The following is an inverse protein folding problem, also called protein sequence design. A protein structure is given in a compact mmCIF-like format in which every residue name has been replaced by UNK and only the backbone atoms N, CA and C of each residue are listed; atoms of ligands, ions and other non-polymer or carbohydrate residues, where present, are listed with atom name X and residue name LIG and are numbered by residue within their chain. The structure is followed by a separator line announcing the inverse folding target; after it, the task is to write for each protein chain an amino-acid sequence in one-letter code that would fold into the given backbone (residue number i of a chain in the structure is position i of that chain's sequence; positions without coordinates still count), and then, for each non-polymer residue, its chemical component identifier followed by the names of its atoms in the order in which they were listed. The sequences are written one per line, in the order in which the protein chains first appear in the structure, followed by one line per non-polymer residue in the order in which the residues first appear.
data_IF_378225784150
#
_entry.id   IF_378225784150
#
_cell.length_a   1.000
_cell.length_b   1.000
_cell.length_c   1.000
_cell.angle_alpha   90.00
_cell.angle_beta   90.00
_cell.angle_gamma   90.00
#
_symmetry.space_group_name_H-M   'P 1'
#
loop_
_entity.id
_entity.type
_entity.pdbx_description
1 polymer ?
#
# COMPACT_ATOMS: atom_id res chain seq x y z
N UNK A 1 -11.24 8.26 10.59
CA UNK A 1 -10.20 8.27 9.46
C UNK A 1 -9.16 9.01 9.84
N UNK A 2 -8.00 8.68 9.38
CA UNK A 2 -6.52 10.32 9.84
C UNK A 2 -5.73 10.58 8.29
N UNK A 3 -5.59 11.67 7.96
CA UNK A 3 -5.05 12.23 6.71
C UNK A 3 -4.24 12.91 7.31
N UNK A 4 -2.88 12.55 6.81
CA UNK A 4 -1.34 13.50 7.33
C UNK A 4 -0.67 13.72 5.85
N UNK A 5 -0.98 15.21 5.80
CA UNK A 5 -0.10 15.86 4.38
C UNK A 5 1.31 16.43 4.87
N UNK A 6 2.51 16.13 3.96
CA UNK A 6 3.68 16.71 4.65
C UNK A 6 4.00 17.44 3.02
N UNK A 7 5.18 18.04 2.90
CA UNK A 7 5.87 18.34 1.49
C UNK A 7 7.06 17.62 1.91
N UNK A 8 7.81 17.09 0.87
CA UNK A 8 8.89 16.51 0.05
C UNK A 8 9.24 17.28 -0.68
N UNK A 9 10.45 18.47 -0.23
CA UNK A 9 11.02 19.46 -2.03
C UNK A 9 9.69 19.73 -2.30
N UNK A 10 9.46 19.99 -3.49
CA UNK A 10 8.05 19.90 -4.00
C UNK A 10 6.95 19.83 -4.36
N UNK A 11 7.00 18.02 -3.86
CA UNK A 11 6.33 17.55 -3.76
C UNK A 11 5.38 17.38 -2.50
N UNK A 12 3.73 16.99 -3.09
CA UNK A 12 2.65 17.35 -1.62
C UNK A 12 2.44 15.96 -1.38
N UNK A 13 2.48 15.55 -0.41
CA UNK A 13 2.41 13.95 -0.56
C UNK A 13 1.37 13.70 0.54
N UNK A 14 0.01 13.51 0.33
CA UNK A 14 -0.94 12.91 1.33
C UNK A 14 -0.87 11.49 1.61
N UNK A 15 -0.91 11.23 3.18
CA UNK A 15 -1.64 10.01 3.98
C UNK A 15 -2.73 9.54 4.07
N UNK A 16 -2.96 8.65 3.74
CA UNK A 16 -4.48 8.24 3.71
C UNK A 16 -4.46 6.70 5.08
N UNK A 17 -4.95 6.99 6.38
CA UNK A 17 -5.00 5.51 6.69
C UNK A 17 -6.45 4.79 6.78
N UNK A 18 -6.68 3.69 5.97
CA UNK A 18 -8.30 3.02 5.78
C UNK A 18 -8.49 2.11 6.32
N UNK A 19 -7.22 1.19 7.37
CA UNK A 19 -7.44 0.15 8.22
C UNK A 19 -8.12 1.09 9.54
N UNK A 20 -8.71 0.79 9.69
CA UNK A 20 -9.88 1.37 11.05
C UNK A 20 -10.93 0.80 11.88
N UNK A 21 -11.92 1.00 10.78
CA UNK A 21 -13.20 0.90 10.97
C UNK A 21 -13.79 -0.27 9.78
N UNK A 22 -14.77 -1.29 10.19
CA UNK A 22 -15.99 -2.14 9.24
C UNK A 22 -16.64 -1.02 8.55
N UNK A 23 -16.91 -0.23 9.59
CA UNK A 23 -17.88 0.71 9.38
C UNK A 23 -17.90 2.00 8.55
N UNK A 24 -16.93 2.00 7.34
CA UNK A 24 -16.86 3.12 6.38
C UNK A 24 -16.58 2.08 5.20
N UNK A 25 -16.62 0.99 5.52
CA UNK A 25 -16.88 -0.07 4.10
C UNK A 25 -17.78 1.23 2.86
N UNK A 26 -18.48 1.66 3.18
CA UNK A 26 -19.86 2.66 1.87
C UNK A 26 -18.93 3.75 1.69
N UNK A 27 -18.43 3.86 2.36
CA UNK A 27 -17.01 5.33 2.48
C UNK A 27 -15.99 5.19 1.39
N UNK A 28 -15.39 4.36 1.53
CA UNK A 28 -14.11 3.89 0.69
C UNK A 28 -14.47 4.13 -0.52
N UNK A 29 -15.34 4.18 -1.29
CA UNK A 29 -15.18 4.18 -2.91
C UNK A 29 -15.68 5.60 -3.06
N UNK A 30 -16.38 7.09 -1.95
CA UNK A 30 -15.76 7.88 -2.18
C UNK A 30 -15.00 8.38 -1.82
N UNK A 31 -13.94 7.49 -0.96
CA UNK A 31 -12.11 8.41 -0.95
C UNK A 31 -11.27 7.76 -1.88
N UNK A 32 -11.40 7.22 -2.88
CA UNK A 32 -10.83 6.51 -4.12
C UNK A 32 -10.61 8.03 -4.89
N UNK A 33 -8.86 8.39 -4.90
CA UNK A 33 -8.41 9.38 -5.36
C UNK A 33 -9.03 9.73 -6.93
N UNK A 34 -9.86 10.99 -6.91
CA UNK A 34 -10.99 11.44 -8.06
C UNK A 34 -9.88 11.24 -9.28
N UNK A 35 -10.95 11.49 -10.56
CA UNK A 35 -10.24 11.29 -11.77
C UNK A 35 -9.10 12.32 -11.95
N UNK A 36 -7.44 11.52 -12.43
CA UNK A 36 -6.18 12.58 -12.52
C UNK A 36 -5.44 12.16 -11.65
N UNK A 37 -5.35 11.68 -10.49
CA UNK A 37 -4.48 11.32 -9.05
C UNK A 37 -3.82 10.38 -9.01
N UNK A 38 -2.37 10.93 -9.39
CA UNK A 38 -1.22 9.82 -8.83
C UNK A 38 -1.17 9.50 -7.72
N UNK A 39 -1.27 8.15 -7.62
CA UNK A 39 -2.05 7.00 -6.15
C UNK A 39 -0.49 6.26 -6.31
N UNK A 40 -0.50 5.57 -5.10
CA UNK A 40 0.33 4.27 -4.52
C UNK A 40 -0.20 4.26 -3.36
N UNK A 41 -0.25 2.16 -3.32
CA UNK A 41 -0.77 2.11 -2.26
C UNK A 41 0.23 1.37 -1.51
N UNK A 42 0.19 1.14 -0.36
CA UNK A 42 1.00 0.56 0.64
C UNK A 42 0.28 -0.78 1.56
N UNK A 43 0.00 -2.09 1.17
CA UNK A 43 -0.96 -2.56 1.95
C UNK A 43 0.47 -3.45 3.31
N UNK A 44 -0.10 -2.69 4.58
CA UNK A 44 0.44 -3.65 6.15
C UNK A 44 -0.16 -4.57 6.24
N UNK A 45 0.44 -5.31 6.39
CA UNK A 45 0.17 -6.66 6.95
C UNK A 45 0.95 -7.22 8.32
N UNK A 46 0.35 -7.04 10.01
CA UNK A 46 0.73 -7.78 10.74
C UNK A 46 1.52 -9.06 10.64
N UNK A 47 2.60 -9.92 10.81
CA UNK A 47 2.63 -11.08 11.13
C UNK A 47 1.93 -12.16 12.44
N UNK A 48 1.45 -10.84 13.03
CA UNK A 48 0.71 -11.41 14.46
C UNK A 48 -0.48 -11.00 14.33
N UNK A 49 -1.49 -12.08 14.72
CA UNK A 49 -3.20 -11.65 14.99
C UNK A 49 -2.89 -10.44 15.96
N UNK A 50 -2.39 -10.18 16.79
CA UNK A 50 -2.57 -9.24 18.00
C UNK A 50 -1.26 -9.05 18.50
N UNK A 51 -0.48 -7.93 18.41
CA UNK A 51 0.55 -7.36 18.69
C UNK A 51 1.39 -7.62 20.29
N UNK A 52 0.13 -8.01 21.07
CA UNK A 52 0.67 -8.20 22.51
C UNK A 52 0.40 -9.96 22.71
N UNK A 53 -0.38 -10.86 21.92
CA UNK A 53 -0.32 -12.30 22.20
C UNK A 53 1.00 -12.99 21.58
N UNK A 54 1.64 -12.14 20.73
CA UNK A 54 2.79 -13.38 19.95
C UNK A 54 2.33 -14.07 18.93
N UNK A 55 1.15 -14.22 18.52
CA UNK A 55 0.21 -15.51 17.50
C UNK A 55 0.74 -15.42 16.63
N UNK A 56 1.33 -15.81 15.72
CA UNK A 56 1.63 -15.20 14.48
C UNK A 56 0.24 -16.24 13.52
N UNK A 57 0.05 -15.09 12.51
CA UNK A 57 -0.79 -15.71 11.54
C UNK A 57 -0.06 -16.29 10.87
N UNK A 58 -1.30 -17.45 10.41
CA UNK A 58 -0.47 -18.40 8.97
C UNK A 58 -0.71 -17.98 7.88
N UNK A 59 0.26 -18.02 6.89
CA UNK A 59 -0.05 -17.89 5.52
C UNK A 59 -1.31 -17.75 4.77
N UNK A 60 -1.93 -18.39 5.46
CA UNK A 60 -3.54 -18.25 4.51
C UNK A 60 -4.66 -17.41 5.19
N UNK A 61 -4.38 -16.78 6.23
CA UNK A 61 -4.51 -15.57 6.52
C UNK A 61 -3.91 -14.77 6.24
N UNK A 62 -2.76 -14.26 6.65
CA UNK A 62 -2.41 -13.14 5.55
C UNK A 62 -2.31 -13.41 3.82
N UNK A 63 -2.65 -14.39 3.74
CA UNK A 63 -2.99 -14.23 1.96
C UNK A 63 -4.28 -13.50 1.51
N UNK A 64 -5.42 -14.05 2.78
CA UNK A 64 -6.66 -13.40 2.89
C UNK A 64 -6.76 -12.54 3.19
N UNK A 65 -6.56 -11.37 4.02
CA UNK A 65 -5.78 -10.19 3.82
C UNK A 65 -5.21 -9.35 2.77
N UNK A 66 -4.44 -9.68 2.78
CA UNK A 66 -3.73 -9.61 1.19
C UNK A 66 -4.41 -9.46 0.19
N UNK A 67 -5.42 -10.36 -0.54
CA UNK A 67 -6.41 -10.26 -1.35
C UNK A 67 -7.62 -9.87 -0.97
N UNK A 68 -8.04 -9.40 0.10
CA UNK A 68 -9.12 -8.38 0.31
C UNK A 68 -8.31 -7.45 -0.24
N UNK A 69 -7.10 -7.08 0.49
CA UNK A 69 -7.02 -5.35 -0.01
C UNK A 69 -6.59 -5.42 -1.34
N UNK A 70 -6.14 -6.38 -2.39
CA UNK A 70 -5.99 -6.07 -3.90
C UNK A 70 -7.44 -6.22 -4.70
N UNK A 71 -8.31 -7.20 -3.87
CA UNK A 71 -9.73 -6.63 -4.51
C UNK A 71 -10.60 -5.76 -4.46
N UNK A 72 -9.83 -5.23 -3.53
CA UNK A 72 -10.73 -3.82 -2.97
C UNK A 72 -9.44 -2.48 -3.59
N UNK A 73 -8.67 -2.34 -3.98
CA UNK A 73 -8.07 -1.40 -4.66
C UNK A 73 -8.28 -1.11 -6.57
N UNK A 74 -8.01 -3.16 -6.65
CA UNK A 74 -8.68 -3.44 -8.08
C UNK A 74 -9.80 -2.57 -8.39
N UNK A 75 -11.09 -2.95 -7.42
CA UNK A 75 -12.19 -2.69 -7.94
C UNK A 75 -12.82 -1.03 -7.77
N UNK A 76 -12.07 -0.15 -7.32
CA UNK A 76 -11.82 0.69 -6.92
C UNK A 76 -11.13 1.59 -8.32
N UNK A 77 -10.03 1.20 -8.41
CA UNK A 77 -9.28 1.72 -9.40
C UNK A 77 -9.95 1.69 -10.66
N UNK A 78 -10.21 0.42 -11.33
CA UNK A 78 -11.73 0.52 -12.30
C UNK A 78 -12.61 1.64 -12.29
N UNK A 79 -13.06 2.08 -11.54
CA UNK A 79 -13.96 3.08 -11.50
C UNK A 79 -13.64 4.65 -11.60
N UNK A 80 -12.00 4.90 -11.72
CA UNK A 80 -11.61 6.00 -11.84
C UNK A 80 -11.55 5.81 -13.46
N UNK A 81 -11.81 6.40 -14.38
CA UNK A 81 -12.19 6.30 -15.85
C UNK A 81 -11.13 6.87 -16.46
N UNK A 82 -10.05 7.63 -15.56
CA UNK A 82 -8.49 8.05 -16.12
C UNK A 82 -7.42 8.03 -15.83
N UNK A 83 -7.23 6.79 -14.91
CA UNK A 83 -5.97 6.00 -14.92
C UNK A 83 -5.35 5.70 -16.08
N UNK A 84 -4.82 5.73 -16.59
CA UNK A 84 -3.52 5.70 -18.02
C UNK A 84 -2.46 4.39 -17.24
N UNK A 85 -2.53 4.26 -15.92
CA UNK A 85 -1.48 2.95 -15.49
C UNK A 85 -2.17 2.20 -14.40
N UNK A 86 -1.96 1.26 -14.09
CA UNK A 86 -2.14 0.19 -13.54
C UNK A 86 -1.91 0.87 -11.72
N UNK A 87 -2.49 0.32 -10.79
CA UNK A 87 -2.40 0.98 -9.35
C UNK A 87 -1.32 0.34 -8.72
N UNK A 88 -0.11 1.16 -8.33
CA UNK A 88 1.26 0.64 -7.82
C UNK A 88 0.83 0.44 -6.43
N UNK A 89 1.41 -0.98 -5.77
CA UNK A 89 1.12 -1.63 -4.40
C UNK A 89 2.66 -1.91 -3.97
N UNK A 90 2.84 -1.69 -3.28
CA UNK A 90 3.98 -2.52 -2.09
C UNK A 90 3.25 -3.04 -1.43
N UNK A 91 4.01 -4.23 -0.66
CA UNK A 91 3.50 -5.06 0.14
C UNK A 91 4.48 -4.78 1.43
N UNK A 92 4.41 -4.66 2.72
CA UNK A 92 4.60 -4.47 3.65
C UNK A 92 4.41 -5.80 5.07
N UNK A 93 5.26 -6.32 5.21
CA UNK A 93 5.02 -7.30 6.65
C UNK A 93 5.22 -6.24 7.79
N UNK A 94 4.59 -6.52 9.23
CA UNK A 94 5.05 -5.96 10.29
C UNK A 94 5.23 -6.76 11.36
N UNK A 95 5.80 -6.08 12.13
CA UNK A 95 6.42 -6.92 12.91
C UNK A 95 7.40 -7.94 13.13
N UNK A 96 7.97 -7.81 12.11
CA UNK A 96 9.21 -8.84 11.26
C UNK A 96 10.01 -9.03 13.03
N UNK A 97 10.72 -7.80 13.85
CA UNK A 97 11.13 -8.02 14.92
C UNK A 97 10.78 -9.27 16.02
N UNK A 98 9.61 -9.59 15.76
CA UNK A 98 9.58 -10.42 16.69
C UNK A 98 9.42 -12.02 16.00
N UNK A 99 10.33 -12.37 14.93
CA UNK A 99 10.22 -13.61 14.58
C UNK A 99 11.60 -13.53 15.07
N UNK A 100 11.61 -14.62 16.51
CA UNK A 100 12.66 -15.48 16.95
C UNK A 100 13.26 -16.02 16.15
N UNK A 101 13.12 -16.73 14.38
CA UNK A 101 13.78 -18.00 14.14
C UNK A 101 13.14 -17.51 12.98
N UNK A 102 13.61 -17.89 11.46
CA UNK A 102 13.29 -18.72 10.16
C UNK A 102 12.33 -19.78 10.26
N UNK A 103 11.19 -19.66 10.45
CA UNK A 103 10.07 -20.69 10.84
C UNK A 103 9.80 -21.29 9.03
N UNK A 104 9.22 -22.67 8.95
CA UNK A 104 8.27 -22.49 7.54
C UNK A 104 7.57 -21.91 6.95
N UNK A 105 6.84 -21.22 8.48
CA UNK A 105 5.72 -20.19 7.97
C UNK A 105 6.31 -19.41 7.04
N UNK A 106 7.52 -18.56 7.21
CA UNK A 106 8.17 -17.20 6.49
C UNK A 106 8.26 -17.61 4.92
N UNK A 107 8.33 -18.86 4.66
CA UNK A 107 8.50 -19.45 3.00
C UNK A 107 7.03 -19.39 2.54
N UNK A 108 5.99 -20.20 3.59
CA UNK A 108 4.93 -20.48 3.33
C UNK A 108 4.26 -18.71 2.76
N UNK A 109 4.08 -17.84 3.62
CA UNK A 109 4.17 -17.04 3.55
C UNK A 109 4.38 -15.70 2.02
N UNK A 110 5.75 -16.12 1.47
CA UNK A 110 6.13 -15.82 0.60
C UNK A 110 5.69 -16.12 -0.66
N UNK A 111 5.76 -17.42 -0.74
CA UNK A 111 4.88 -18.26 -1.83
C UNK A 111 3.18 -17.86 -1.97
N UNK A 112 2.68 -17.81 -0.80
CA UNK A 112 1.00 -16.85 -0.75
C UNK A 112 1.53 -15.61 -1.60
N UNK A 113 2.45 -14.82 -0.98
CA UNK A 113 2.38 -13.41 -1.58
C UNK A 113 2.73 -13.72 -2.72
N UNK A 114 3.64 -14.38 -3.62
CA UNK A 114 3.75 -14.96 -5.09
C UNK A 114 2.67 -15.38 -5.95
N UNK A 115 2.05 -15.94 -5.32
CA UNK A 115 0.64 -16.85 -5.56
C UNK A 115 -0.41 -15.31 -6.46
N UNK A 116 -0.61 -14.75 -4.60
CA UNK A 116 -1.50 -13.28 -5.26
C UNK A 116 -0.54 -12.30 -6.23
N UNK A 117 0.55 -12.08 -6.50
CA UNK A 117 1.55 -11.49 -7.61
C UNK A 117 0.74 -11.87 -8.61
N UNK A 118 0.68 -13.28 -8.87
CA UNK A 118 0.61 -13.76 -10.31
C UNK A 118 -1.12 -14.10 -10.66
N UNK A 119 -1.45 -13.59 -9.39
CA UNK A 119 -3.45 -13.56 -9.81
C UNK A 119 -3.81 -12.44 -9.78
N UNK A 120 -3.18 -11.04 -9.24
CA UNK A 120 -3.36 -9.91 -9.76
C UNK A 120 -2.58 -9.27 -10.61
N UNK A 121 -1.83 -9.98 -11.94
CA UNK A 121 -1.00 -9.49 -12.64
C UNK A 121 -2.32 -9.10 -13.93
N UNK A 122 -1.47 -8.09 -13.83
CA UNK A 122 -1.80 -7.21 -15.25
C UNK A 122 -3.28 -5.99 -14.46
N UNK A 123 -3.64 -6.28 -13.52
CA UNK A 123 -5.05 -5.43 -12.62
C UNK A 123 -4.23 -4.48 -11.69
N UNK A 124 -2.72 -4.81 -10.97
CA UNK A 124 -1.72 -4.33 -10.44
C UNK A 124 -0.45 -3.82 -10.77
N UNK A 125 0.41 -2.96 -10.69
CA UNK A 125 1.64 -2.70 -10.67
C UNK A 125 2.52 -3.29 -9.04
N UNK A 126 2.84 -4.19 -8.90
CA UNK A 126 3.42 -4.75 -7.63
C UNK A 126 5.28 -4.11 -7.70
N UNK A 127 5.68 -3.79 -6.97
CA UNK A 127 6.50 -3.13 -6.50
C UNK A 127 7.62 -4.70 -6.01
N UNK A 128 8.70 -4.85 -6.44
CA UNK A 128 8.86 -6.21 -6.71
C UNK A 128 9.57 -6.62 -5.05
N UNK A 129 10.03 -6.06 -4.37
CA UNK A 129 10.37 -6.25 -2.89
C UNK A 129 9.12 -5.82 -2.11
N UNK A 130 9.16 -7.18 -1.23
CA UNK A 130 8.43 -7.19 0.21
C UNK A 130 8.54 -6.58 1.32
N UNK A 131 8.81 -5.62 1.85
CA UNK A 131 9.49 -4.73 2.92
C UNK A 131 9.07 -5.91 4.44
N UNK A 132 10.14 -5.82 5.51
CA UNK A 132 9.75 -6.41 6.52
C UNK A 132 10.06 -5.29 7.10
N UNK A 133 9.21 -5.10 8.07
CA UNK A 133 9.16 -3.48 8.89
C UNK A 133 9.41 -3.48 10.19
N UNK A 134 9.75 -3.23 11.23
CA UNK A 134 9.95 -2.66 12.93
C UNK A 134 9.99 -1.59 12.82
N UNK A 135 8.32 -0.97 13.24
CA UNK A 135 7.67 0.51 13.62
C UNK A 135 8.85 1.12 14.58
N UNK A 136 9.30 0.23 15.40
CA UNK A 136 10.21 0.91 16.26
C UNK A 136 11.41 1.39 16.30
N UNK A 137 11.89 0.27 14.92
CA UNK A 137 13.34 0.75 14.08
C UNK A 137 13.31 2.16 13.07
N UNK A 138 14.27 3.08 13.74
CA UNK A 138 14.13 3.89 12.61
C UNK A 138 14.94 3.42 11.59
N UNK A 139 15.92 2.80 11.45
CA UNK A 139 16.94 2.08 10.48
C UNK A 139 16.29 1.14 9.11
N UNK A 140 14.93 0.48 10.19
CA UNK A 140 14.11 -0.30 9.55
C UNK A 140 13.00 0.54 8.82
N UNK A 141 12.16 1.98 9.04
CA UNK A 141 11.50 2.68 8.70
C UNK A 141 12.00 3.18 7.22
N UNK A 142 13.37 3.52 7.86
CA UNK A 142 14.23 4.93 6.77
C UNK A 142 14.21 3.65 5.07
N UNK A 143 14.28 2.69 5.13
CA UNK A 143 14.07 2.03 4.21
C UNK A 143 12.56 2.13 3.25
N UNK A 144 11.89 1.80 4.03
CA UNK A 144 10.43 2.24 3.26
C UNK A 144 10.35 3.37 2.91
N UNK A 145 10.80 4.42 4.14
CA UNK A 145 10.50 5.90 3.71
C UNK A 145 10.95 6.12 2.11
N UNK A 146 12.56 5.74 2.47
CA UNK A 146 12.98 6.48 0.88
C UNK A 146 12.26 5.34 -0.27
N UNK A 147 11.71 4.12 -0.03
CA UNK A 147 11.25 3.78 -0.95
C UNK A 147 10.07 4.43 -1.46
N UNK A 148 9.09 4.76 -0.77
CA UNK A 148 7.99 5.86 -1.15
C UNK A 148 8.30 7.51 -1.26
N UNK A 149 9.68 7.99 -0.87
CA UNK A 149 9.13 9.07 -1.66
C UNK A 149 10.00 8.82 -3.72
N UNK A 150 11.21 8.04 -3.44
CA UNK A 150 11.24 7.42 -4.66
C UNK A 150 10.25 7.11 -5.44
N UNK A 151 9.38 6.75 -5.30
CA UNK A 151 8.18 5.59 -6.08
C UNK A 151 7.47 7.19 -6.27
N UNK A 152 6.84 8.11 -5.08
CA UNK A 152 6.21 9.37 -5.77
C UNK A 152 6.41 9.67 -7.00
N UNK A 153 7.80 10.10 -6.75
CA UNK A 153 8.26 11.27 -7.60
C UNK A 153 8.40 10.55 -8.90
N UNK A 154 8.51 9.01 -8.87
CA UNK A 154 8.27 7.88 -10.26
C UNK A 154 6.92 7.73 -10.92
N UNK A 155 5.73 8.21 -9.92
CA UNK A 155 5.00 7.89 -10.36
C UNK A 155 3.86 9.55 -11.29
N UNK A 156 4.83 10.34 -10.24
CA UNK A 156 3.99 11.98 -10.64
C UNK A 156 5.20 12.38 -12.19
N UNK A 157 6.23 11.79 -12.29
CA UNK A 157 6.82 11.68 -13.71
C UNK A 157 6.51 11.01 -14.76
N UNK A 158 5.54 9.99 -14.92
CA UNK A 158 4.71 8.58 -15.52
C UNK A 158 3.78 9.49 -15.83
N UNK A 159 2.55 10.57 -15.49
CA UNK A 159 1.35 10.90 -15.05
C UNK A 159 1.54 11.93 -16.34
N UNK A 160 0.65 11.52 -17.46
CA UNK A 160 0.91 13.07 -18.36
C UNK A 160 0.48 14.18 -18.37
N UNK A 161 1.84 14.82 -18.80
CA UNK A 161 1.41 16.46 -18.16
C UNK A 161 -0.17 17.30 -19.07
N UNK A 162 -0.55 16.77 -20.06
CA UNK A 162 -1.77 16.89 -20.38
C UNK A 162 -3.15 17.53 -19.82
N UNK A 163 -2.74 16.44 -18.17
CA UNK A 163 -3.89 16.86 -17.97
C UNK A 163 -3.28 18.22 -16.13
N UNK A 164 -2.09 18.74 -16.47
CA UNK A 164 -1.93 19.71 -15.65
C UNK A 164 -2.41 20.84 -15.96
N UNK A 165 -2.43 21.38 -17.27
CA UNK A 165 -3.37 22.38 -17.89
C UNK A 165 -4.96 22.86 -17.43
N UNK A 166 -5.42 21.65 -16.95
CA UNK A 166 -7.00 21.54 -16.18
C UNK A 166 -7.35 21.75 -14.74
N UNK A 167 -5.98 21.54 -13.79
CA UNK A 167 -5.88 21.28 -12.68
C UNK A 167 -5.31 21.87 -11.70
N UNK A 168 -5.80 23.06 -11.88
CA UNK A 168 -4.76 24.16 -10.64
C UNK A 168 -4.86 23.61 -9.10
N UNK A 169 -4.96 22.55 -8.76
CA UNK A 169 -5.55 22.17 -7.32
C UNK A 169 -4.78 20.85 -7.05
N UNK A 170 -2.91 21.05 -7.37
CA UNK A 170 -2.40 20.23 -7.28
C UNK A 170 -2.07 19.25 -5.57
N UNK A 171 -2.48 17.92 -5.75
CA UNK A 171 -2.45 16.76 -4.91
C UNK A 171 -2.23 15.84 -4.89
N UNK A 172 -0.75 15.12 -4.66
CA UNK A 172 0.21 14.04 -4.46
C UNK A 172 -0.63 13.29 -3.54
N UNK A 173 -1.43 12.07 -3.69
CA UNK A 173 -2.17 11.25 -2.84
C UNK A 173 -1.00 10.11 -2.38
N UNK A 174 -0.07 9.43 -1.07
CA UNK A 174 0.40 8.29 -0.96
C UNK A 174 -0.60 7.59 -0.05
N UNK A 175 -1.36 6.52 -0.58
CA UNK A 175 -2.15 5.63 0.56
C UNK A 175 -0.83 4.85 1.12
N UNK A 176 -1.04 4.80 2.80
CA UNK A 176 -0.44 3.78 3.83
C UNK A 176 -1.47 3.37 4.98
N UNK A 177 -1.89 1.84 4.75
CA UNK A 177 -2.66 1.82 5.62
C UNK A 177 -1.44 0.65 6.66
N UNK A 178 -1.69 0.74 8.26
CA UNK A 178 -1.26 0.14 8.86
C UNK A 178 -2.44 -0.31 9.48
#
# INVERSE_FOLDING_TARGET
MKIKTFKDEDTRISIWNLAGQHEFLSLHDLMFPGHGSASFFIIISSLFRKPSNKEPKSSTEIEGDLQYWLRFIVSNSKRAIQQCMLPSVAVVLAHFDKINQPSPNLQHIVDSIQRLRDKFQGYVEFYPIVFTVDARSSASVSKLTHHIRKTSKTILQRVPRVLSTLQQFDTNFIRLEI
#
